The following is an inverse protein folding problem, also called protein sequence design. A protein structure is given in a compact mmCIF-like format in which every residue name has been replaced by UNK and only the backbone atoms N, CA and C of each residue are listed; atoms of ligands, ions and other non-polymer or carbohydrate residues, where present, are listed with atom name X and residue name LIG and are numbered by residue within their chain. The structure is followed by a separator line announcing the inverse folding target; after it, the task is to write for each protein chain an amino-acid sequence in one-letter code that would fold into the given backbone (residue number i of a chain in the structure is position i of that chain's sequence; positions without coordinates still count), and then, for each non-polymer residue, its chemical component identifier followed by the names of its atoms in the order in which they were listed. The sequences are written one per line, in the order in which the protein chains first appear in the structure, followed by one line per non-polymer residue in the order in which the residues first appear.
data_IF_214169809249
#
_entry.id   IF_214169809249
#
_cell.length_a   1.000
_cell.length_b   1.000
_cell.length_c   1.000
_cell.angle_alpha   90.00
_cell.angle_beta   90.00
_cell.angle_gamma   90.00
#
_symmetry.space_group_name_H-M   'P 1'
#
loop_
_entity.id
_entity.type
_entity.pdbx_description
1 polymer ?
#
# COMPACT_ATOMS: atom_id res chain seq x y z
N UNK A 1 -2.50 -13.97 12.72
CA UNK A 1 -1.88 -13.16 11.97
C UNK A 1 -1.58 -14.66 10.90
N UNK A 2 -2.13 -13.84 9.83
CA UNK A 2 -2.21 -15.14 8.60
C UNK A 2 -0.72 -15.10 7.84
N UNK A 3 -0.31 -16.27 7.11
CA UNK A 3 1.09 -16.02 7.10
C UNK A 3 0.92 -15.23 5.82
N UNK A 4 0.02 -14.37 5.16
CA UNK A 4 0.40 -13.77 4.44
C UNK A 4 0.70 -12.50 4.98
N UNK A 5 -0.04 -11.86 6.13
CA UNK A 5 0.10 -11.03 6.98
C UNK A 5 1.30 -10.62 7.54
N UNK A 6 1.68 -11.17 8.01
CA UNK A 6 3.11 -11.35 7.99
C UNK A 6 4.42 -11.20 7.58
N UNK A 7 3.57 -11.68 6.17
CA UNK A 7 5.04 -11.46 4.86
C UNK A 7 4.76 -9.92 4.89
N UNK A 8 3.60 -9.31 4.38
CA UNK A 8 3.70 -7.94 4.49
C UNK A 8 3.65 -7.14 5.62
N UNK A 9 3.91 -7.26 6.78
CA UNK A 9 4.15 -7.08 7.65
C UNK A 9 5.94 -6.49 7.66
N UNK A 10 6.91 -7.62 7.32
CA UNK A 10 8.01 -7.99 7.21
C UNK A 10 8.32 -7.03 5.79
N UNK A 11 7.51 -7.07 4.92
CA UNK A 11 7.64 -6.17 3.81
C UNK A 11 7.54 -4.89 3.88
N UNK A 12 6.56 -4.34 4.55
CA UNK A 12 6.74 -2.60 5.28
C UNK A 12 8.02 -2.61 6.05
N UNK A 13 8.60 -3.60 7.25
CA UNK A 13 9.73 -2.98 7.09
C UNK A 13 10.78 -2.96 6.39
N UNK A 14 10.64 -3.44 5.53
CA UNK A 14 12.21 -3.25 4.40
C UNK A 14 11.69 -2.23 3.57
N UNK A 15 10.50 -1.64 3.53
CA UNK A 15 9.88 -0.80 2.44
C UNK A 15 10.87 0.61 3.18
N UNK A 16 10.84 0.78 4.74
CA UNK A 16 11.44 1.58 5.56
C UNK A 16 12.65 1.96 5.62
N UNK A 17 13.59 1.10 4.82
CA UNK A 17 14.93 0.70 4.21
C UNK A 17 15.27 1.78 3.09
N UNK A 18 14.20 1.84 2.46
CA UNK A 18 14.33 3.48 1.60
C UNK A 18 14.49 4.60 1.22
N UNK A 19 15.51 5.57 1.30
CA UNK A 19 15.76 6.42 1.25
C UNK A 19 14.87 7.19 1.19
N UNK A 20 14.28 6.96 0.11
CA UNK A 20 12.79 7.85 -0.47
C UNK A 20 11.53 7.54 0.08
N UNK A 21 11.51 6.86 1.05
CA UNK A 21 10.64 6.48 2.03
C UNK A 21 10.67 6.59 3.65
N UNK A 22 9.51 7.68 3.82
CA UNK A 22 9.60 8.29 5.09
C UNK A 22 8.21 7.52 6.27
N UNK A 23 7.77 6.77 5.88
CA UNK A 23 7.25 5.70 6.63
C UNK A 23 6.68 4.45 5.81
N UNK A 24 6.29 3.11 6.01
CA UNK A 24 5.47 1.98 5.36
C UNK A 24 4.70 1.31 6.54
N UNK A 25 3.21 0.89 6.78
CA UNK A 25 2.87 0.42 7.48
C UNK A 25 1.72 -0.37 6.57
N UNK A 26 1.17 -1.67 7.27
CA UNK A 26 0.05 -2.29 6.88
C UNK A 26 -1.64 -1.73 7.46
N UNK A 27 -2.28 -1.63 6.48
CA UNK A 27 -3.51 -1.24 7.08
C UNK A 27 -4.82 -2.49 6.60
N UNK A 28 -5.98 -1.76 7.05
CA UNK A 28 -7.02 -2.51 5.95
C UNK A 28 -8.16 -1.85 6.27
N UNK A 29 -8.90 -1.82 5.08
CA UNK A 29 -10.29 -1.44 4.66
C UNK A 29 -11.28 -2.13 4.99
N UNK A 30 -12.31 -1.93 4.80
CA UNK A 30 -13.63 -2.99 5.18
C UNK A 30 -13.42 -4.57 4.40
N UNK A 31 -12.60 -4.66 3.13
CA UNK A 31 -13.20 -5.74 2.33
C UNK A 31 -11.27 -5.96 1.87
N UNK A 32 -10.55 -4.85 2.30
CA UNK A 32 -9.15 -5.72 1.64
C UNK A 32 -7.42 -5.19 2.91
N UNK A 33 -6.80 -5.54 2.44
CA UNK A 33 -5.20 -5.20 2.86
C UNK A 33 -5.03 -4.27 2.33
N UNK A 34 -4.19 -3.22 2.57
CA UNK A 34 -3.59 -2.30 2.09
C UNK A 34 -1.91 -2.26 2.48
N UNK A 35 -0.61 -2.32 1.71
CA UNK A 35 0.47 -1.82 2.15
C UNK A 35 0.30 -0.23 2.13
N UNK A 36 0.61 0.75 2.94
CA UNK A 36 0.69 2.61 2.57
C UNK A 36 1.96 2.59 2.71
N UNK A 37 2.65 3.29 2.01
CA UNK A 37 3.73 4.12 1.58
C UNK A 37 3.59 5.50 1.30
N UNK A 38 4.69 6.00 3.03
CA UNK A 38 4.58 7.74 2.99
C UNK A 38 6.02 8.09 2.28
N UNK A 39 5.83 9.34 1.34
CA UNK A 39 6.83 9.12 0.92
C UNK A 39 7.50 10.46 0.97
N UNK A 40 8.66 11.01 1.30
CA UNK A 40 9.44 12.59 1.36
C UNK A 40 8.54 13.71 0.32
N UNK A 41 8.59 14.59 0.47
CA UNK A 41 8.19 15.49 -0.40
C UNK A 41 8.89 15.50 -1.75
N UNK A 42 8.12 15.58 -3.19
CA UNK A 42 9.13 15.71 -4.47
C UNK A 42 8.99 14.75 -5.01
N UNK A 43 9.39 13.69 -3.96
CA UNK A 43 9.73 12.02 -4.24
C UNK A 43 8.35 11.23 -4.95
N UNK A 44 9.05 10.16 -6.10
CA UNK A 44 7.90 9.22 -6.47
C UNK A 44 7.86 8.15 -5.81
N UNK A 45 7.13 6.91 -5.93
CA UNK A 45 7.80 6.07 -5.65
C UNK A 45 8.39 5.15 -6.71
N UNK A 46 9.83 4.71 -5.46
CA UNK A 46 10.96 4.08 -6.64
C UNK A 46 10.44 3.29 -7.23
N UNK A 47 11.27 2.76 -8.61
CA UNK A 47 11.00 1.92 -9.66
C UNK A 47 11.22 0.49 -9.05
N UNK A 48 12.11 0.24 -8.08
CA UNK A 48 12.86 -0.96 -7.36
C UNK A 48 11.59 -1.19 -6.17
N UNK A 49 11.34 -0.05 -5.86
CA UNK A 49 9.71 -0.13 -4.56
C UNK A 49 9.04 -0.66 -5.81
N UNK A 50 8.28 -0.33 -6.62
CA UNK A 50 7.03 -0.58 -7.36
C UNK A 50 7.29 -2.26 -7.66
N UNK A 51 8.60 -2.26 -8.44
CA UNK A 51 9.04 -3.86 -8.73
C UNK A 51 8.53 -4.76 -7.49
N UNK A 52 9.17 -4.38 -6.78
CA UNK A 52 8.93 -5.35 -4.91
C UNK A 52 7.41 -5.36 -4.79
N UNK A 53 6.75 -4.51 -4.86
CA UNK A 53 5.52 -4.01 -4.62
C UNK A 53 4.68 -5.27 -5.50
N UNK A 54 5.15 -5.15 -6.71
CA UNK A 54 4.30 -6.22 -8.10
C UNK A 54 4.55 -7.19 -7.48
N UNK A 55 5.89 -7.54 -7.11
CA UNK A 55 6.24 -9.21 -7.07
C UNK A 55 5.44 -10.02 -5.57
N UNK A 56 5.07 -8.76 -4.97
CA UNK A 56 4.27 -9.56 -3.77
C UNK A 56 2.88 -8.90 -4.07
N UNK A 57 2.20 -8.99 -5.13
CA UNK A 57 0.60 -9.22 -5.54
C UNK A 57 0.07 -7.47 -4.86
N UNK A 58 1.02 -6.80 -4.74
CA UNK A 58 0.50 -5.48 -4.29
C UNK A 58 0.03 -4.09 -5.55
N UNK A 59 -0.72 -3.63 -5.89
CA UNK A 59 -1.21 -2.64 -6.62
C UNK A 59 -2.10 -1.93 -6.52
N UNK A 60 -1.85 -0.77 -6.91
CA UNK A 60 -2.04 0.90 -6.46
C UNK A 60 -3.55 1.30 -6.41
N UNK A 61 -4.19 1.05 -5.38
CA UNK A 61 -5.48 1.31 -5.38
C UNK A 61 -6.25 2.06 -6.03
N UNK A 62 -5.76 2.95 -6.69
CA UNK A 62 -6.56 3.87 -8.33
C UNK A 62 -7.02 2.88 -8.74
N UNK A 63 -6.00 2.01 -9.38
CA UNK A 63 -5.59 1.37 -10.61
C UNK A 63 -7.02 -0.04 -10.35
N UNK A 64 -7.06 -0.86 -8.72
CA UNK A 64 -7.69 -1.41 -8.51
C UNK A 64 -8.98 -1.04 -8.85
N UNK A 65 -9.30 -0.37 -8.19
CA UNK A 65 -10.55 0.32 -7.73
C UNK A 65 -11.10 1.07 -9.05
N UNK A 66 -10.37 1.51 -10.00
CA UNK A 66 -10.94 2.28 -10.71
C UNK A 66 -11.30 3.57 -10.72
N UNK A 67 -10.52 3.84 -9.98
CA UNK A 67 -10.88 5.65 -8.92
C UNK A 67 -10.37 6.69 -9.53
N UNK A 68 -9.25 6.50 -10.97
CA UNK A 68 -9.18 7.65 -12.31
C UNK A 68 -8.44 8.27 -12.09
N UNK A 69 -7.09 8.13 -11.06
CA UNK A 69 -6.21 9.32 -11.31
C UNK A 69 -5.52 8.96 -12.10
N UNK A 70 -4.16 10.19 -12.45
CA UNK A 70 -3.32 9.98 -13.20
C UNK A 70 -1.87 8.59 -12.18
N UNK A 71 -1.91 9.13 -11.31
CA UNK A 71 -1.15 8.21 -10.15
C UNK A 71 -2.08 6.95 -10.34
N UNK A 72 -1.64 5.93 -9.81
CA UNK A 72 -2.35 4.45 -9.48
C UNK A 72 -2.03 3.63 -8.21
N UNK A 73 -1.36 4.64 -7.76
CA UNK A 73 -1.50 5.12 -5.80
C UNK A 73 -1.64 5.76 -5.06
N UNK A 74 -1.45 6.75 -5.57
CA UNK A 74 -1.99 8.59 -4.94
C UNK A 74 -3.25 8.18 -4.01
N UNK A 75 -2.66 8.80 -2.89
CA UNK A 75 -4.27 9.15 -1.97
C UNK A 75 -4.37 10.12 -0.63
N UNK A 76 -3.08 11.09 -1.17
CA UNK A 76 -3.34 12.59 -0.68
C UNK A 76 -1.88 12.84 -0.37
N UNK A 77 -1.85 14.44 -0.08
CA UNK A 77 -0.73 14.91 0.62
C UNK A 77 -0.58 14.50 1.70
N UNK A 78 0.70 14.37 2.77
CA UNK A 78 0.77 14.86 3.71
C UNK A 78 1.70 16.08 4.25
N UNK A 79 1.90 16.48 5.22
CA UNK A 79 3.12 17.58 5.98
C UNK A 79 4.29 17.04 5.29
N UNK A 80 4.82 17.15 4.62
CA UNK A 80 6.24 17.28 3.98
C UNK A 80 6.19 15.94 2.78
N UNK A 81 4.93 15.00 2.65
CA UNK A 81 5.47 14.47 2.02
C UNK A 81 4.14 14.32 1.27
N UNK A 82 3.56 12.92 0.63
CA UNK A 82 2.79 11.89 0.03
C UNK A 82 2.23 10.99 -0.36
N UNK A 83 1.03 9.94 0.30
CA UNK A 83 0.69 8.66 0.62
C UNK A 83 0.39 8.11 -0.01
N UNK A 84 0.63 6.63 -0.49
CA UNK A 84 0.42 6.31 -1.67
C UNK A 84 -0.38 4.93 -0.67
N UNK A 85 -1.26 3.99 -1.64
CA UNK A 85 -1.97 2.64 -0.82
C UNK A 85 -2.18 1.69 -2.38
N UNK A 86 -1.12 0.53 -2.32
CA UNK A 86 -1.65 -0.39 -2.28
C UNK A 86 -2.43 -1.27 -1.74
N UNK A 87 -2.98 -2.06 -2.82
CA UNK A 87 -3.97 -2.91 -2.53
C UNK A 87 -3.46 -4.58 -2.41
N UNK A 88 -3.45 -5.43 -1.40
CA UNK A 88 -3.44 -6.86 -1.50
C UNK A 88 -4.09 -7.52 -2.62
N UNK A 89 -3.95 -7.51 -3.78
CA UNK A 89 -4.86 -8.32 -4.73
C UNK A 89 -4.91 -9.83 -4.52
N UNK A 90 -4.06 -10.77 -3.46
CA UNK A 90 -4.24 -12.23 -3.54
C UNK A 90 -5.49 -12.34 -2.18
N UNK A 91 -5.21 -11.58 -1.55
CA UNK A 91 -6.17 -11.64 -0.56
C UNK A 91 -7.87 -10.73 -0.62
N UNK A 92 -7.58 -10.07 -2.02
CA UNK A 92 -8.74 -9.08 -1.99
C UNK A 92 -10.54 -9.62 -1.57
N UNK A 93 -10.98 -8.74 -1.09
CA UNK A 93 -12.16 -9.52 -0.63
C UNK A 93 -12.68 -10.22 0.13
N UNK A 94 -11.55 -10.95 0.95
CA UNK A 94 -11.26 -11.97 1.88
C UNK A 94 -11.50 -11.18 3.24
N UNK A 95 -11.64 -9.90 3.23
CA UNK A 95 -11.34 -9.18 4.96
C UNK A 95 -12.35 -8.92 5.32
N UNK A 96 -13.69 -9.24 5.15
CA UNK A 96 -15.04 -8.71 5.35
C UNK A 96 -14.91 -8.84 6.40
N UNK A 97 -15.47 -7.96 7.37
CA UNK A 97 -15.42 -7.66 8.48
C UNK A 97 -17.31 -7.30 9.05
N UNK A 98 -17.90 -8.17 9.21
CA UNK A 98 -19.55 -7.89 9.09
C UNK A 98 -20.00 -7.00 10.33
N UNK A 99 -20.44 -5.46 9.83
CA UNK A 99 -20.85 -5.09 11.09
C UNK A 99 -22.53 -5.18 11.74
N UNK A 100 -22.21 -6.62 12.74
CA UNK A 100 -24.03 -6.69 13.09
C UNK A 100 -24.26 -5.39 14.31
N UNK A 101 -25.57 -5.20 13.40
CA UNK A 101 -26.43 -4.20 14.20
C UNK A 101 -26.97 -4.70 15.69
#
# INVERSE_FOLDING_TARGET
MSDREATLEDLATRLRGYDAVSDAFLAKSFTDRHQILDLEAGESVPRAVRELLVDHDLRGANEVYGTGGENPSFAGDLDGGTRHQFVDTRTRGDHQSYVVD
#
